data_IF_712362886445
#
_entry.id   IF_712362886445
#
_cell.length_a   1.000
_cell.length_b   1.000
_cell.length_c   1.000
_cell.angle_alpha   90.00
_cell.angle_beta   90.00
_cell.angle_gamma   90.00
#
_symmetry.space_group_name_H-M   'P 1'
#
loop_
_entity.id
_entity.type
_entity.pdbx_description
1 polymer ?
#
# COMPACT_ATOMS: atom_id res chain seq x y z
N UNK A 1 5.14 13.89 26.61
CA UNK A 1 5.94 13.05 27.69
C UNK A 1 5.74 11.57 26.85
N UNK A 2 7.29 10.71 27.11
CA UNK A 2 7.43 9.80 26.46
C UNK A 2 7.12 8.65 27.73
N UNK A 3 6.52 7.49 27.69
CA UNK A 3 6.57 6.59 28.49
C UNK A 3 7.86 6.06 28.49
N UNK A 4 8.67 5.86 29.53
CA UNK A 4 10.18 4.88 29.47
C UNK A 4 9.19 3.52 30.21
N UNK A 5 9.32 2.53 29.87
CA UNK A 5 9.24 1.01 30.17
C UNK A 5 11.05 0.53 30.41
N UNK A 6 11.34 -0.38 30.95
CA UNK A 6 12.19 -0.72 31.25
C UNK A 6 12.31 -2.78 31.12
N UNK A 7 12.67 -2.95 30.25
CA UNK A 7 12.68 -4.42 30.20
C UNK A 7 13.96 -4.91 31.01
N UNK A 8 13.86 -6.16 31.73
CA UNK A 8 14.91 -7.13 32.47
C UNK A 8 15.20 -8.17 31.80
N UNK A 9 16.31 -8.69 31.89
CA UNK A 9 16.62 -10.32 31.81
C UNK A 9 16.71 -11.22 33.19
N UNK A 10 16.19 -12.38 33.57
CA UNK A 10 15.94 -12.88 34.54
C UNK A 10 17.63 -13.36 34.14
N UNK A 11 17.98 -12.43 35.77
CA UNK A 11 19.82 -13.28 35.70
C UNK A 11 19.53 -14.55 36.27
N UNK A 12 20.40 -15.86 35.91
CA UNK A 12 21.13 -16.80 35.92
C UNK A 12 22.46 -16.75 37.21
N UNK A 13 22.38 -16.98 37.93
CA UNK A 13 23.36 -17.11 38.83
C UNK A 13 23.90 -18.58 38.65
N UNK A 14 25.18 -18.44 38.19
CA UNK A 14 26.30 -19.52 38.52
C UNK A 14 27.63 -19.64 38.27
N UNK A 15 28.64 -19.12 39.15
CA UNK A 15 29.74 -19.11 39.06
C UNK A 15 30.69 -18.49 38.23
N UNK A 16 31.64 -17.73 38.25
CA UNK A 16 32.88 -17.64 37.93
C UNK A 16 33.93 -18.72 37.82
N UNK A 17 34.50 -19.35 36.77
CA UNK A 17 35.52 -19.80 36.45
C UNK A 17 35.79 -20.42 34.73
N UNK A 18 36.78 -20.15 34.72
CA UNK A 18 38.34 -20.52 33.34
C UNK A 18 37.57 -20.46 32.06
N UNK A 19 38.77 -19.53 31.53
CA UNK A 19 39.13 -19.42 29.80
C UNK A 19 38.25 -18.79 28.78
N UNK A 20 38.85 -17.41 28.80
CA UNK A 20 40.20 -17.28 28.35
C UNK A 20 40.42 -17.68 26.97
N UNK A 21 39.70 -18.88 26.37
CA UNK A 21 40.19 -19.68 25.23
C UNK A 21 39.11 -19.77 23.91
N UNK A 22 37.91 -18.87 24.16
CA UNK A 22 37.46 -18.72 22.61
C UNK A 22 36.94 -17.10 22.12
N UNK A 23 38.10 -16.60 23.29
CA UNK A 23 38.83 -15.15 21.99
C UNK A 23 39.72 -15.45 20.97
N UNK A 24 40.16 -16.79 20.84
CA UNK A 24 40.85 -17.19 20.07
C UNK A 24 39.85 -18.31 18.62
N UNK A 25 38.59 -18.14 19.06
CA UNK A 25 37.62 -18.40 17.63
C UNK A 25 36.97 -17.03 17.00
N UNK A 26 37.68 -15.84 17.31
CA UNK A 26 39.15 -15.13 16.61
C UNK A 26 38.21 -15.25 15.68
N UNK A 27 38.02 -13.98 14.93
CA UNK A 27 38.23 -13.54 13.17
C UNK A 27 37.94 -14.78 12.20
N UNK A 28 37.22 -15.79 12.06
CA UNK A 28 36.44 -16.38 10.89
C UNK A 28 34.92 -15.21 10.79
N UNK A 29 34.61 -14.32 12.34
CA UNK A 29 33.82 -13.20 12.27
C UNK A 29 34.05 -12.34 10.54
N UNK A 30 35.59 -12.44 9.81
CA UNK A 30 35.67 -12.13 8.42
C UNK A 30 35.64 -13.31 7.25
N UNK A 31 34.73 -13.47 6.42
CA UNK A 31 34.69 -13.10 5.39
C UNK A 31 33.27 -13.20 4.77
N UNK A 32 32.20 -13.06 4.56
CA UNK A 32 31.18 -12.88 3.20
C UNK A 32 30.20 -13.62 3.47
N UNK A 33 29.06 -13.34 4.54
CA UNK A 33 27.45 -13.49 3.56
C UNK A 33 27.62 -13.49 2.10
N UNK A 34 27.69 -14.67 1.15
CA UNK A 34 27.65 -14.76 -0.08
C UNK A 34 26.02 -14.98 -0.11
N UNK A 35 25.16 -14.37 0.12
CA UNK A 35 23.95 -14.64 -0.66
C UNK A 35 23.67 -14.64 -2.08
N UNK A 36 24.06 -16.25 -1.85
CA UNK A 36 23.64 -16.47 -3.37
C UNK A 36 21.96 -16.32 -4.11
N UNK A 37 21.77 -16.00 -4.74
CA UNK A 37 20.01 -16.01 -4.98
C UNK A 37 20.32 -16.71 -6.27
N UNK A 38 19.74 -17.52 -6.62
CA UNK A 38 19.34 -18.44 -7.54
C UNK A 38 18.60 -20.47 -6.89
N UNK A 39 17.72 -20.28 -7.53
CA UNK A 39 17.52 -20.47 -8.86
C UNK A 39 17.47 -21.58 -9.23
N UNK A 40 17.13 -22.82 -8.87
CA UNK A 40 16.02 -24.00 -9.45
C UNK A 40 15.64 -25.39 -9.66
N UNK A 41 14.76 -26.24 -9.57
CA UNK A 41 14.31 -27.10 -9.78
C UNK A 41 13.77 -27.96 -8.40
N UNK A 42 12.32 -27.81 -8.14
CA UNK A 42 11.35 -28.81 -7.82
C UNK A 42 11.19 -29.63 -9.23
N UNK A 43 11.80 -31.32 -8.74
CA UNK A 43 11.05 -32.12 -9.64
C UNK A 43 9.56 -32.45 -9.24
N UNK A 44 9.16 -32.71 -10.73
CA UNK A 44 7.99 -33.79 -10.70
C UNK A 44 7.92 -34.64 -10.57
N UNK A 45 6.54 -35.13 -9.78
CA UNK A 45 6.06 -36.72 -9.99
C UNK A 45 5.33 -36.99 -11.63
N UNK A 46 6.04 -37.58 -11.94
CA UNK A 46 5.61 -38.15 -12.95
C UNK A 46 4.37 -39.19 -12.72
N UNK A 47 3.64 -39.57 -13.84
CA UNK A 47 2.48 -40.23 -14.00
C UNK A 47 0.61 -40.00 -13.56
N UNK A 48 0.02 -39.22 -14.18
CA UNK A 48 -1.11 -39.53 -14.41
C UNK A 48 -1.36 -39.45 -16.07
N UNK A 49 -0.64 -40.02 -16.77
CA UNK A 49 -1.82 -40.51 -18.07
C UNK A 49 -3.30 -40.54 -18.46
N UNK A 50 -4.17 -39.73 -18.46
CA UNK A 50 -5.38 -40.16 -18.87
C UNK A 50 -5.55 -38.82 -20.04
N UNK A 51 -6.59 -39.07 -21.23
CA UNK A 51 -6.66 -38.77 -22.27
C UNK A 51 -6.27 -37.48 -22.55
N UNK A 52 -5.46 -37.16 -23.73
CA UNK A 52 -5.81 -36.42 -24.89
C UNK A 52 -7.32 -36.33 -25.30
N UNK A 53 -8.15 -35.65 -24.91
CA UNK A 53 -9.26 -35.30 -25.67
C UNK A 53 -9.25 -33.73 -25.59
N UNK A 54 -9.11 -33.71 -26.87
CA UNK A 54 -8.92 -32.63 -27.73
C UNK A 54 -10.46 -31.53 -27.50
N UNK A 55 -9.38 -30.46 -26.88
CA UNK A 55 -10.38 -29.40 -25.67
C UNK A 55 -11.06 -28.14 -26.61
N UNK A 56 -11.08 -28.31 -27.79
CA UNK A 56 -11.93 -27.45 -28.84
C UNK A 56 -12.89 -27.03 -28.81
N UNK A 57 -13.81 -28.14 -27.83
CA UNK A 57 -15.18 -27.80 -27.66
C UNK A 57 -15.47 -27.04 -26.19
N UNK A 58 -14.11 -26.71 -25.36
CA UNK A 58 -14.83 -26.62 -24.05
C UNK A 58 -14.89 -25.31 -23.76
N UNK A 59 -14.19 -24.44 -24.44
CA UNK A 59 -14.33 -23.08 -25.09
C UNK A 59 -16.05 -22.88 -25.89
N UNK A 60 -16.55 -23.68 -26.72
CA UNK A 60 -17.55 -23.52 -27.04
C UNK A 60 -18.82 -23.57 -25.91
N UNK A 61 -18.75 -24.70 -24.80
CA UNK A 61 -19.47 -24.66 -24.02
C UNK A 61 -20.40 -24.10 -22.99
N UNK A 62 -19.38 -23.54 -22.60
CA UNK A 62 -19.37 -22.93 -21.08
C UNK A 62 -19.37 -21.25 -21.45
N UNK A 63 -20.33 -20.79 -22.13
CA UNK A 63 -20.62 -19.27 -22.15
C UNK A 63 -21.84 -19.02 -23.31
N UNK A 64 -22.84 -19.33 -23.20
CA UNK A 64 -23.99 -18.69 -23.60
C UNK A 64 -23.95 -17.60 -23.71
N UNK A 65 -23.30 -16.76 -23.83
CA UNK A 65 -23.65 -15.16 -24.42
C UNK A 65 -22.14 -14.31 -24.43
N UNK A 66 -22.17 -14.17 -25.99
CA UNK A 66 -21.24 -12.70 -26.95
C UNK A 66 -19.89 -12.61 -26.16
N UNK A 67 -19.00 -13.42 -25.85
CA UNK A 67 -17.75 -13.29 -25.78
C UNK A 67 -16.57 -13.65 -26.40
N UNK A 68 -16.97 -14.73 -27.67
CA UNK A 68 -15.89 -15.10 -28.39
C UNK A 68 -17.11 -15.39 -29.93
N UNK A 69 -16.98 -14.51 -30.40
CA UNK A 69 -18.02 -14.44 -31.88
C UNK A 69 -16.98 -14.12 -33.00
N UNK A 70 -17.06 -15.14 -33.66
CA UNK A 70 -15.78 -15.43 -34.67
C UNK A 70 -14.29 -15.09 -34.95
N UNK A 71 -13.59 -14.85 -33.47
CA UNK A 71 -11.99 -14.61 -33.58
C UNK A 71 -11.80 -16.63 -33.30
N UNK A 72 -10.45 -16.60 -34.04
CA UNK A 72 -9.51 -17.97 -33.80
C UNK A 72 -9.23 -18.31 -32.20
N UNK A 73 -9.08 -19.36 -31.95
CA UNK A 73 -8.89 -20.08 -30.79
C UNK A 73 -7.99 -19.40 -29.60
N UNK A 74 -6.45 -18.88 -30.43
CA UNK A 74 -5.96 -18.28 -29.27
C UNK A 74 -6.32 -16.86 -29.02
N UNK A 75 -7.16 -15.88 -29.98
CA UNK A 75 -6.99 -14.61 -29.50
C UNK A 75 -8.37 -14.92 -28.53
N UNK A 76 -9.02 -16.06 -28.94
CA UNK A 76 -10.42 -16.02 -27.71
C UNK A 76 -9.89 -16.63 -26.37
N UNK A 77 -9.00 -17.23 -26.14
CA UNK A 77 -8.43 -17.62 -24.80
C UNK A 77 -7.26 -16.61 -24.53
N UNK A 78 -7.04 -15.23 -24.92
CA UNK A 78 -6.12 -14.58 -24.41
C UNK A 78 -7.38 -13.59 -24.08
N UNK A 79 -8.63 -13.42 -24.70
CA UNK A 79 -9.78 -12.46 -24.39
C UNK A 79 -10.07 -13.25 -23.12
N UNK A 80 -10.13 -14.49 -22.90
CA UNK A 80 -10.90 -14.47 -21.47
C UNK A 80 -10.23 -14.66 -20.35
N UNK A 81 -8.61 -14.62 -20.51
CA UNK A 81 -7.94 -14.57 -19.72
C UNK A 81 -7.94 -12.88 -18.71
N UNK A 82 -7.61 -12.46 -20.05
CA UNK A 82 -7.77 -10.74 -19.54
C UNK A 82 -9.08 -10.31 -19.18
N UNK A 83 -10.61 -10.80 -19.65
CA UNK A 83 -11.78 -10.86 -18.97
C UNK A 83 -11.98 -11.38 -17.09
N UNK A 84 -11.14 -12.50 -17.17
CA UNK A 84 -11.18 -13.71 -15.45
C UNK A 84 -9.81 -12.02 -15.00
N UNK A 85 -8.72 -11.87 -15.40
CA UNK A 85 -7.70 -10.93 -14.67
C UNK A 85 -8.72 -9.72 -14.21
N UNK A 86 -9.80 -9.00 -14.81
CA UNK A 86 -10.09 -7.96 -14.63
C UNK A 86 -11.33 -7.95 -13.70
N UNK A 87 -12.09 -9.34 -13.99
CA UNK A 87 -12.87 -9.71 -13.03
C UNK A 87 -12.26 -9.45 -11.50
N UNK A 88 -10.85 -10.23 -11.35
CA UNK A 88 -9.99 -10.70 -10.36
C UNK A 88 -10.10 -8.86 -9.59
N UNK A 89 -9.14 -8.35 -10.34
CA UNK A 89 -8.98 -6.65 -10.01
C UNK A 89 -10.10 -6.06 -9.42
N UNK A 90 -11.26 -6.10 -10.12
CA UNK A 90 -12.72 -5.75 -9.74
C UNK A 90 -13.27 -6.12 -8.40
N UNK A 91 -13.00 -7.37 -8.22
CA UNK A 91 -13.10 -8.08 -6.79
C UNK A 91 -12.47 -7.38 -5.81
N UNK A 92 -10.81 -7.04 -6.18
CA UNK A 92 -10.05 -6.60 -5.20
C UNK A 92 -10.36 -5.26 -4.72
N UNK A 93 -10.97 -4.44 -5.76
CA UNK A 93 -10.83 -3.23 -5.41
C UNK A 93 -12.60 -3.00 -4.30
N UNK A 94 -13.52 -3.75 -4.92
CA UNK A 94 -14.91 -3.64 -4.15
C UNK A 94 -14.21 -4.50 -2.59
N UNK A 95 -13.16 -4.78 -2.41
CA UNK A 95 -12.97 -5.35 -0.98
C UNK A 95 -12.23 -4.05 -0.17
N UNK A 96 -11.47 -3.19 -1.43
CA UNK A 96 -10.95 -2.25 -0.97
C UNK A 96 -11.99 -1.25 -0.14
N UNK A 97 -12.98 -0.96 -1.35
CA UNK A 97 -13.74 0.14 -1.20
C UNK A 97 -14.79 -0.62 0.10
N UNK A 98 -14.83 -1.66 0.37
CA UNK A 98 -15.39 -2.16 1.64
C UNK A 98 -14.92 -1.69 2.88
N UNK A 99 -13.17 -1.46 2.76
CA UNK A 99 -12.79 -1.59 4.04
C UNK A 99 -12.02 -0.03 4.55
N UNK A 100 -11.83 0.50 3.39
CA UNK A 100 -12.15 2.02 3.36
C UNK A 100 -13.11 2.85 3.94
N UNK A 101 -12.81 3.70 4.74
CA UNK A 101 -13.98 4.75 5.28
C UNK A 101 -14.47 5.71 4.79
N UNK A 102 -15.73 6.08 4.48
CA UNK A 102 -16.41 6.72 3.96
C UNK A 102 -17.58 8.04 4.98
N UNK A 103 -16.60 8.50 4.84
CA UNK A 103 -16.86 10.00 6.04
C UNK A 103 -16.85 11.00 5.37
N UNK A 104 -17.82 11.90 5.81
CA UNK A 104 -17.33 13.12 4.98
C UNK A 104 -17.79 14.18 6.74
N UNK A 105 -17.24 15.64 6.11
CA UNK A 105 -17.24 16.37 7.21
C UNK A 105 -17.56 18.15 6.67
N UNK A 106 -17.92 18.62 7.65
CA UNK A 106 -17.76 20.00 7.14
C UNK A 106 -17.64 21.08 7.58
N UNK A 107 -16.79 20.94 8.84
CA UNK A 107 -16.17 21.61 9.72
C UNK A 107 -14.86 20.77 10.25
N UNK A 108 -13.81 21.09 10.24
CA UNK A 108 -12.33 20.86 10.63
C UNK A 108 -11.89 20.14 11.73
N UNK A 109 -13.17 20.91 12.83
CA UNK A 109 -13.01 21.14 14.15
C UNK A 109 -13.64 19.25 14.58
N UNK A 110 -14.76 19.13 14.00
CA UNK A 110 -14.63 17.96 13.67
C UNK A 110 -13.87 16.40 13.18
N UNK A 111 -13.02 16.80 12.74
CA UNK A 111 -12.21 15.97 12.84
C UNK A 111 -11.42 15.09 13.50
N UNK A 112 -10.09 14.16 13.64
CA UNK A 112 -9.70 13.62 14.81
C UNK A 112 -8.64 14.55 15.08
N UNK A 113 -8.35 14.80 15.89
CA UNK A 113 -6.87 15.36 17.19
C UNK A 113 -6.46 14.87 17.26
N UNK A 114 -5.28 14.76 17.05
CA UNK A 114 -4.23 13.74 18.18
C UNK A 114 -4.01 14.95 19.23
N UNK A 115 -3.63 15.81 19.55
CA UNK A 115 -3.48 16.46 20.54
C UNK A 115 -4.43 16.40 22.00
N UNK A 116 -6.14 15.67 21.47
CA UNK A 116 -7.05 15.32 22.36
C UNK A 116 -7.21 13.95 22.53
N UNK A 117 -6.93 13.85 21.79
CA UNK A 117 -6.72 11.95 21.50
C UNK A 117 -5.61 11.90 22.73
N UNK A 118 -5.86 10.35 23.16
CA UNK A 118 -5.54 9.46 24.82
C UNK A 118 -5.16 8.26 24.15
N UNK A 119 -3.68 7.99 25.00
CA UNK A 119 -2.91 6.60 24.73
C UNK A 119 -3.27 5.92 26.14
N UNK A 120 -3.32 5.00 26.55
CA UNK A 120 -3.09 4.55 27.44
C UNK A 120 -2.84 2.70 27.65
N UNK A 121 -1.58 2.32 27.90
CA UNK A 121 -0.78 1.27 28.22
C UNK A 121 -1.95 0.45 28.63
N UNK A 122 -2.50 -0.80 28.76
CA UNK A 122 -2.86 -1.63 29.32
C UNK A 122 -2.11 -2.66 29.92
N UNK A 123 -2.86 -3.19 31.21
CA UNK A 123 -2.08 -3.89 32.01
C UNK A 123 -0.98 -3.97 32.52
N UNK A 124 -0.18 -2.65 32.74
CA UNK A 124 1.12 -1.97 32.90
C UNK A 124 1.46 -3.12 33.73
N UNK A 125 3.03 -3.86 33.78
CA UNK A 125 4.16 -4.18 34.71
C UNK A 125 4.92 -3.36 35.21
N UNK A 126 5.64 -3.59 36.38
CA UNK A 126 6.51 -3.14 36.73
C UNK A 126 7.72 -3.30 35.65
N UNK A 127 7.91 -4.92 34.82
CA UNK A 127 9.13 -4.93 34.45
C UNK A 127 8.41 -6.27 33.24
N UNK A 128 8.93 -6.17 31.79
CA UNK A 128 9.06 -6.79 30.74
C UNK A 128 9.72 -8.15 30.85
N UNK A 129 9.30 -8.88 30.44
CA UNK A 129 10.61 -9.56 29.58
C UNK A 129 10.51 -9.67 27.89
N UNK A 130 11.72 -9.84 27.32
CA UNK A 130 11.94 -10.41 25.96
C UNK A 130 10.85 -10.89 24.94
N UNK A 131 9.86 -10.57 24.22
CA UNK A 131 8.97 -11.24 23.83
C UNK A 131 7.37 -10.91 24.16
N UNK A 132 7.67 -10.44 24.90
CA UNK A 132 6.24 -9.73 26.39
C UNK A 132 5.17 -8.97 25.30
N UNK A 133 4.12 -9.03 24.81
CA UNK A 133 3.04 -8.49 24.53
C UNK A 133 3.29 -6.46 25.16
N UNK A 134 3.13 -5.51 24.63
CA UNK A 134 2.81 -4.59 25.51
C UNK A 134 1.66 -3.85 24.45
N UNK A 135 0.48 -3.75 25.20
CA UNK A 135 -0.78 -3.23 24.37
C UNK A 135 -1.28 -1.79 25.19
N UNK A 136 -1.37 -1.47 24.17
CA UNK A 136 -1.61 -0.02 23.83
C UNK A 136 -3.47 0.37 23.70
N UNK A 137 -4.03 0.87 24.43
CA UNK A 137 -5.18 1.42 23.82
C UNK A 137 -5.39 2.62 23.41
N UNK A 138 -5.54 2.91 22.55
CA UNK A 138 -6.04 4.61 22.19
C UNK A 138 -7.94 4.89 22.26
N UNK A 139 -8.08 6.24 22.25
CA UNK A 139 -9.32 6.70 22.82
C UNK A 139 -8.98 8.04 21.66
N UNK A 140 -9.38 7.83 20.56
CA UNK A 140 -9.47 9.57 20.00
C UNK A 140 -10.91 10.20 19.93
N UNK A 141 -10.12 11.32 20.02
CA UNK A 141 -11.07 13.03 20.10
C UNK A 141 -10.21 13.41 18.63
N UNK A 142 -12.16 14.46 18.47
CA UNK A 142 -11.75 15.80 17.63
C UNK A 142 -11.46 16.66 18.02
N UNK A 143 -10.94 18.28 17.44
CA UNK A 143 -10.91 19.62 17.75
C UNK A 143 -11.46 20.09 18.97
N UNK A 144 -12.52 19.07 18.62
CA UNK A 144 -14.03 19.92 19.88
C UNK A 144 -13.93 19.32 21.37
N UNK A 145 -13.12 18.52 21.32
CA UNK A 145 -13.05 17.29 22.58
C UNK A 145 -13.95 16.26 22.66
N UNK A 146 -14.66 16.14 21.79
CA UNK A 146 -15.71 14.90 21.44
C UNK A 146 -15.12 13.86 20.93
N UNK A 147 -15.57 12.63 21.65
CA UNK A 147 -15.10 11.28 21.45
C UNK A 147 -15.34 10.78 20.05
N UNK A 148 -14.54 10.18 18.90
CA UNK A 148 -14.95 9.47 17.64
C UNK A 148 -15.70 8.64 17.93
N UNK A 149 -16.57 8.46 16.82
CA UNK A 149 -17.56 7.22 16.75
C UNK A 149 -17.37 6.39 15.71
N UNK A 150 -16.54 6.70 15.02
CA UNK A 150 -15.76 5.42 13.88
C UNK A 150 -14.50 5.86 13.81
N UNK A 151 -13.57 5.01 12.81
CA UNK A 151 -11.87 4.50 12.85
C UNK A 151 -12.25 4.90 11.32
N UNK A 152 -10.78 4.39 10.74
CA UNK A 152 -10.46 4.45 9.89
C UNK A 152 -9.41 5.66 10.16
N UNK A 153 -8.77 5.90 10.66
CA UNK A 153 -8.03 6.89 11.15
C UNK A 153 -6.03 6.21 10.63
N UNK A 154 -5.54 6.89 9.54
CA UNK A 154 -4.54 6.75 9.64
C UNK A 154 -3.37 6.66 10.34
N UNK A 155 -2.89 5.50 11.23
CA UNK A 155 -2.31 5.51 12.08
C UNK A 155 -0.49 4.79 12.29
N UNK A 156 0.32 5.13 12.78
CA UNK A 156 1.91 4.85 12.49
C UNK A 156 2.31 4.97 14.26
N UNK A 157 1.94 3.15 14.80
CA UNK A 157 2.61 3.00 15.91
C UNK A 157 3.50 2.35 15.56
N UNK A 158 4.67 2.68 16.70
CA UNK A 158 6.14 2.16 16.80
C UNK A 158 6.70 2.29 18.20
N UNK A 159 7.63 1.22 18.74
CA UNK A 159 8.15 1.05 19.43
C UNK A 159 10.08 1.36 18.74
N UNK A 160 10.54 2.10 19.81
CA UNK A 160 11.97 2.28 19.58
C UNK A 160 12.90 2.20 20.88
N UNK A 161 14.31 2.24 20.41
CA UNK A 161 14.69 2.41 21.42
C UNK A 161 16.24 3.39 20.87
N UNK A 162 16.54 4.83 21.15
CA UNK A 162 17.92 5.47 20.78
C UNK A 162 19.21 4.70 20.89
N UNK A 163 19.43 4.35 22.36
CA UNK A 163 20.69 3.63 22.48
C UNK A 163 21.07 2.55 21.70
N UNK A 164 20.22 1.51 21.26
CA UNK A 164 20.08 0.27 20.70
C UNK A 164 20.00 0.72 18.94
N UNK A 165 19.99 1.77 18.61
CA UNK A 165 19.03 2.31 17.15
C UNK A 165 18.61 0.92 16.59
N UNK A 166 17.21 0.43 17.58
CA UNK A 166 16.04 -0.70 17.24
C UNK A 166 14.85 -0.16 17.09
N UNK A 167 14.07 -0.44 16.13
CA UNK A 167 12.95 0.13 16.13
C UNK A 167 12.04 -1.26 15.84
N UNK A 168 10.88 -1.43 16.07
CA UNK A 168 10.00 -2.32 15.64
C UNK A 168 8.15 -1.75 15.34
N UNK A 169 7.21 -2.22 14.67
CA UNK A 169 6.01 -1.61 13.68
C UNK A 169 5.13 -2.37 15.45
N UNK A 170 4.02 -1.71 15.15
CA UNK A 170 3.29 -2.05 16.28
C UNK A 170 2.29 -2.52 15.83
N UNK A 171 0.91 -3.32 15.81
CA UNK A 171 0.06 -4.33 15.44
C UNK A 171 -0.98 -3.62 15.46
N UNK A 172 -1.71 -2.66 14.37
CA UNK A 172 -3.11 -1.53 15.35
C UNK A 172 -4.43 -2.78 14.64
N UNK A 173 -5.11 -2.80 15.64
CA UNK A 173 -6.59 -3.23 15.10
C UNK A 173 -7.67 -1.89 15.60
N UNK A 174 -8.58 -1.66 14.70
CA UNK A 174 -9.57 -0.79 14.82
C UNK A 174 -10.91 -1.29 15.00
N UNK A 175 -11.55 -0.66 16.43
CA UNK A 175 -12.87 -1.35 16.71
C UNK A 175 -13.96 -0.64 15.96
N UNK A 176 -13.65 0.45 15.42
CA UNK A 176 -14.23 1.04 14.29
C UNK A 176 -15.29 1.83 14.89
N UNK A 177 -15.22 2.65 16.13
CA UNK A 177 -15.74 3.57 17.11
C UNK A 177 -15.02 4.35 17.79
N UNK A 178 -14.02 4.91 17.43
CA UNK A 178 -12.95 5.85 17.71
C UNK A 178 -11.88 5.11 18.88
N UNK A 179 -11.74 3.59 19.13
CA UNK A 179 -11.36 3.29 19.84
C UNK A 179 -10.41 1.88 19.20
N UNK A 180 -8.86 2.42 19.01
CA UNK A 180 -7.77 1.43 18.75
C UNK A 180 -6.98 0.74 19.79
N UNK A 181 -6.89 -0.53 18.61
CA UNK A 181 -5.87 -1.29 20.27
C UNK A 181 -4.36 -1.47 19.11
N UNK A 182 -3.36 -1.16 20.38
CA UNK A 182 -2.25 -1.18 19.46
C UNK A 182 -1.18 -2.74 20.52
N UNK A 183 -0.43 -3.77 19.88
CA UNK A 183 -0.29 -4.45 20.03
C UNK A 183 1.19 -4.38 19.41
N UNK A 184 2.57 -4.37 20.45
CA UNK A 184 4.08 -4.50 20.76
C UNK A 184 4.26 -6.12 21.34
N UNK A 185 5.08 -6.29 20.27
CA UNK A 185 6.00 -7.49 20.76
C UNK A 185 7.47 -6.66 21.35
N UNK A 186 7.80 -7.07 22.26
CA UNK A 186 8.88 -6.61 22.98
C UNK A 186 10.41 -6.91 22.51
N UNK A 187 11.21 -6.70 21.88
CA UNK A 187 12.13 -7.37 20.88
C UNK A 187 13.51 -7.45 21.50
N UNK A 188 13.94 -6.16 22.69
CA UNK A 188 15.00 -6.16 23.20
C UNK A 188 15.41 -5.62 24.41
N UNK A 189 15.95 -6.14 25.71
CA UNK A 189 15.91 -5.67 26.82
C UNK A 189 16.22 -4.17 26.95
N UNK A 190 16.03 -3.26 27.55
CA UNK A 190 16.31 -1.64 28.14
C UNK A 190 15.15 -1.30 28.18
N UNK A 191 15.25 0.18 28.03
CA UNK A 191 14.56 0.68 27.60
C UNK A 191 13.69 1.24 26.59
N UNK A 192 12.21 1.09 26.22
CA UNK A 192 11.67 0.90 25.42
C UNK A 192 10.53 2.34 25.24
N UNK A 193 10.79 3.16 24.58
CA UNK A 193 9.55 4.18 23.94
C UNK A 193 9.14 4.05 22.77
N UNK A 194 7.30 4.11 23.37
CA UNK A 194 6.50 3.66 22.26
C UNK A 194 6.05 5.39 21.15
N UNK A 195 5.57 5.11 20.20
CA UNK A 195 5.58 6.58 19.37
C UNK A 195 4.22 6.34 18.39
N UNK A 196 3.15 6.70 18.97
CA UNK A 196 2.07 6.78 18.13
C UNK A 196 1.88 8.19 17.14
N UNK A 197 1.70 7.79 16.29
CA UNK A 197 1.72 9.45 15.18
C UNK A 197 0.42 9.23 14.38
N UNK A 198 -0.25 10.31 14.42
CA UNK A 198 -1.82 10.16 13.48
C UNK A 198 -0.97 11.21 12.21
N UNK A 199 -1.11 9.98 11.27
CA UNK A 199 -1.21 10.37 9.68
C UNK A 199 -1.55 11.36 9.06
N UNK A 200 -2.92 10.86 9.35
CA UNK A 200 -4.17 11.23 8.56
C UNK A 200 -5.54 11.13 9.10
N UNK A 201 -6.31 12.03 10.07
CA UNK A 201 -7.59 11.31 10.34
C UNK A 201 -8.64 10.99 9.31
N UNK A 202 -9.35 10.12 9.58
CA UNK A 202 -10.42 9.18 9.19
C UNK A 202 -11.35 9.66 7.78
N UNK A 203 -11.37 11.04 7.90
CA UNK A 203 -11.68 12.19 7.07
C UNK A 203 -11.17 12.22 5.56
N UNK A 204 -9.40 12.32 6.29
CA UNK A 204 -8.85 12.34 5.36
C UNK A 204 -8.26 11.32 4.37
N UNK A 205 -8.30 10.50 5.14
CA UNK A 205 -8.45 8.95 4.38
C UNK A 205 -9.77 8.22 3.61
N UNK A 206 -10.98 9.01 4.01
CA UNK A 206 -12.05 8.96 3.09
C UNK A 206 -11.50 10.01 1.93
N UNK A 207 -11.57 11.43 2.08
CA UNK A 207 -11.27 12.31 0.90
C UNK A 207 -10.30 11.67 0.16
N UNK A 208 -8.79 11.45 0.20
CA UNK A 208 -7.93 10.62 -0.14
C UNK A 208 -8.42 9.20 -1.18
N UNK A 209 -9.42 8.37 -0.99
CA UNK A 209 -9.79 7.55 -0.99
C UNK A 209 -10.56 7.52 -2.29
N UNK A 210 -11.61 8.56 -1.74
CA UNK A 210 -12.31 9.27 -2.86
C UNK A 210 -12.20 10.07 -4.27
N UNK A 211 -11.15 10.61 -3.83
CA UNK A 211 -10.19 11.55 -4.83
C UNK A 211 -9.54 10.60 -5.59
N UNK A 212 -8.94 9.56 -5.04
CA UNK A 212 -8.24 8.25 -5.97
C UNK A 212 -9.30 7.63 -7.16
N UNK A 213 -10.26 7.63 -6.76
CA UNK A 213 -12.14 6.73 -7.82
C UNK A 213 -12.47 7.81 -8.69
N UNK A 214 -11.75 9.07 -8.49
CA UNK A 214 -12.17 9.76 -9.79
C UNK A 214 -11.52 10.43 -10.82
N UNK A 215 -10.73 9.32 -10.73
CA UNK A 215 -10.20 8.79 -12.33
C UNK A 215 -8.19 9.43 -12.38
N UNK A 216 -7.54 8.85 -13.53
CA UNK A 216 -6.42 8.97 -13.64
C UNK A 216 -6.30 10.31 -14.62
N UNK A 217 -6.77 11.28 -14.47
CA UNK A 217 -6.73 12.45 -15.55
C UNK A 217 -6.29 13.72 -14.37
N UNK A 218 -4.92 12.86 -13.72
CA UNK A 218 -4.60 13.84 -12.96
C UNK A 218 -2.93 14.31 -14.01
N UNK A 219 -2.69 13.24 -14.91
CA UNK A 219 -1.49 13.19 -15.57
C UNK A 219 -2.08 13.38 -17.12
N UNK A 220 -1.39 14.84 -17.65
CA UNK A 220 -1.58 15.06 -18.99
C UNK A 220 -0.67 13.73 -20.00
N UNK A 221 -1.03 13.23 -21.27
CA UNK A 221 -0.33 12.61 -21.78
C UNK A 221 0.10 13.22 -23.05
N UNK A 222 1.12 13.95 -23.62
CA UNK A 222 0.84 14.49 -24.70
C UNK A 222 2.24 13.86 -25.82
N UNK A 223 1.54 13.06 -26.78
CA UNK A 223 2.46 12.37 -27.91
C UNK A 223 3.01 13.87 -28.62
N UNK A 224 4.09 13.60 -29.34
CA UNK A 224 4.99 14.40 -30.22
C UNK A 224 5.43 13.44 -32.04
N UNK A 225 4.79 14.09 -32.22
CA UNK A 225 4.97 13.28 -33.91
C UNK A 225 5.75 14.63 -35.29
N UNK A 226 6.59 13.12 -35.80
CA UNK A 226 7.29 13.91 -36.70
C UNK A 226 6.56 14.59 -38.12
N UNK A 227 6.62 15.68 -38.68
CA UNK A 227 6.17 16.02 -40.03
C UNK A 227 7.09 16.63 -40.54
N UNK A 228 8.21 16.13 -41.64
CA UNK A 228 9.06 16.55 -42.14
C UNK A 228 10.10 17.24 -40.96
N UNK A 229 10.63 18.68 -41.26
CA UNK A 229 11.39 19.01 -40.47
C UNK A 229 10.80 19.72 -39.00
N UNK A 230 9.60 19.68 -38.83
CA UNK A 230 8.78 19.79 -37.38
C UNK A 230 8.14 19.00 -36.61
N UNK A 231 7.37 19.09 -35.47
CA UNK A 231 6.76 18.94 -34.82
C UNK A 231 5.38 18.89 -34.55
N UNK A 232 4.46 18.04 -34.26
CA UNK A 232 3.06 18.12 -34.20
C UNK A 232 2.85 17.41 -32.73
N UNK A 233 2.08 17.72 -31.64
CA UNK A 233 1.73 17.58 -30.61
C UNK A 233 0.33 16.87 -30.58
N UNK A 234 -0.13 16.08 -29.89
CA UNK A 234 -1.40 16.00 -29.74
C UNK A 234 -1.76 15.18 -28.18
N UNK A 235 -2.92 15.16 -28.15
CA UNK A 235 -3.24 14.25 -26.43
C UNK A 235 -3.38 12.41 -26.75
N UNK A 236 -2.54 12.33 -25.93
CA UNK A 236 -2.92 10.56 -25.52
C UNK A 236 -3.16 10.29 -24.27
N UNK A 237 -3.41 9.22 -24.41
CA UNK A 237 -4.07 8.59 -22.72
C UNK A 237 -4.36 6.96 -23.13
N UNK A 238 -4.69 6.16 -21.68
CA UNK A 238 -4.82 5.04 -21.59
C UNK A 238 -6.43 5.21 -22.29
N UNK A 239 -7.23 6.01 -21.43
CA UNK A 239 -8.55 6.55 -22.12
C UNK A 239 -8.79 7.62 -22.65
N UNK A 240 -9.44 7.65 -23.65
CA UNK A 240 -9.43 9.21 -24.92
C UNK A 240 -10.93 9.02 -25.03
N UNK A 241 -11.88 9.91 -24.84
CA UNK A 241 -13.13 10.40 -25.12
C UNK A 241 -13.13 11.13 -26.23
N UNK A 242 -12.95 11.07 -27.63
CA UNK A 242 -13.11 12.01 -28.71
C UNK A 242 -13.64 10.93 -30.03
N UNK A 243 -14.28 11.91 -30.88
CA UNK A 243 -14.43 11.21 -32.14
C UNK A 243 -13.74 11.64 -33.03
N UNK A 244 -12.28 12.05 -33.09
CA UNK A 244 -11.19 11.88 -33.67
C UNK A 244 -10.16 10.57 -34.14
N UNK A 245 -9.69 10.43 -35.34
CA UNK A 245 -9.15 8.77 -35.53
C UNK A 245 -8.09 9.37 -34.48
N UNK A 246 -7.80 7.79 -33.47
CA UNK A 246 -6.80 7.56 -32.57
C UNK A 246 -5.62 6.53 -33.53
N UNK A 247 -4.65 7.19 -33.00
CA UNK A 247 -3.15 6.21 -33.09
C UNK A 247 -3.20 5.23 -31.89
N UNK A 248 -3.05 3.79 -32.34
CA UNK A 248 -3.06 2.85 -31.04
C UNK A 248 -2.25 2.45 -31.21
N UNK A 249 -1.43 2.34 -29.58
CA UNK A 249 -0.06 1.69 -29.21
C UNK A 249 -0.27 0.62 -28.63
N UNK A 250 -0.07 -0.87 -29.11
CA UNK A 250 -0.37 -2.28 -27.97
C UNK A 250 1.00 -2.41 -27.76
N UNK A 251 0.62 -2.45 -26.43
CA UNK A 251 2.06 -3.44 -25.42
C UNK A 251 1.58 -5.01 -25.78
N UNK A 252 2.01 -5.56 -26.74
CA UNK A 252 1.84 -6.78 -26.51
C UNK A 252 1.83 -8.19 -25.77
N UNK A 253 2.91 -7.91 -24.67
CA UNK A 253 3.32 -8.38 -23.26
C UNK A 253 2.17 -7.98 -22.46
N UNK A 254 1.59 -7.24 -21.93
CA UNK A 254 1.14 -6.73 -21.40
C UNK A 254 -0.79 -6.80 -21.93
N UNK A 255 -0.98 -6.79 -22.77
CA UNK A 255 -2.39 -6.76 -23.83
C UNK A 255 -2.95 -5.06 -23.20
N UNK A 256 -2.36 -3.96 -23.52
CA UNK A 256 -2.09 -2.70 -23.10
C UNK A 256 -2.48 -1.54 -24.17
N UNK A 257 -3.31 -1.21 -24.39
CA UNK A 257 -3.26 -0.38 -25.45
C UNK A 257 -3.03 1.19 -25.02
N UNK A 258 -2.35 1.97 -25.55
CA UNK A 258 -2.11 2.93 -25.50
C UNK A 258 -2.33 3.54 -26.46
N UNK A 259 -3.24 5.27 -26.34
CA UNK A 259 -4.27 6.19 -27.57
C UNK A 259 -3.19 7.33 -27.71
N UNK A 260 -3.43 8.01 -28.47
CA UNK A 260 -2.64 9.57 -29.21
C UNK A 260 -3.80 9.80 -30.00
N UNK A 261 -4.31 11.11 -30.46
CA UNK A 261 -5.53 11.45 -31.02
C UNK A 261 -4.00 11.60 -32.33
N UNK A 262 -4.71 10.86 -33.88
CA UNK A 262 -3.99 11.44 -34.88
C UNK A 262 -3.50 12.52 -34.92
N UNK A 263 -2.69 12.89 -35.74
CA UNK A 263 -2.46 14.49 -36.45
C UNK A 263 -3.23 14.25 -37.28
N UNK A 264 -3.56 15.64 -38.61
CA UNK A 264 -3.70 15.69 -40.00
C UNK A 264 -2.87 15.03 -40.84
N UNK A 265 -2.50 14.73 -41.28
CA UNK A 265 -1.61 14.28 -42.71
C UNK A 265 -0.24 14.01 -41.99
N UNK A 266 -0.23 13.07 -40.48
CA UNK A 266 1.18 12.81 -40.17
C UNK A 266 0.81 11.15 -39.60
N UNK A 267 1.31 10.46 -40.34
CA UNK A 267 1.23 8.94 -40.10
C UNK A 267 1.46 8.53 -38.40
N UNK A 268 0.92 7.50 -37.78
CA UNK A 268 0.76 7.03 -36.75
C UNK A 268 2.95 6.53 -36.27
N UNK A 269 2.99 6.07 -37.03
CA UNK A 269 4.36 5.75 -36.94
C UNK A 269 5.37 6.80 -36.77
N UNK A 270 5.04 8.14 -36.93
CA UNK A 270 5.90 9.18 -37.20
C UNK A 270 5.89 9.65 -35.63
N UNK A 271 5.33 8.84 -34.68
CA UNK A 271 5.53 8.93 -33.29
C UNK A 271 6.97 8.92 -32.78
N UNK A 272 7.53 10.00 -32.07
CA UNK A 272 9.11 10.35 -31.54
C UNK A 272 9.09 10.07 -29.71
N UNK A 273 8.11 10.65 -29.24
CA UNK A 273 8.07 11.25 -27.56
C UNK A 273 6.88 11.17 -27.03
N UNK A 274 6.73 10.75 -25.75
CA UNK A 274 5.83 11.02 -24.84
C UNK A 274 6.22 11.62 -23.92
N UNK A 275 5.25 12.87 -23.88
CA UNK A 275 5.79 13.59 -22.31
C UNK A 275 4.52 13.56 -21.57
N UNK A 276 4.92 13.68 -20.03
CA UNK A 276 3.63 13.81 -19.09
C UNK A 276 4.09 15.12 -18.01
N UNK A 277 2.93 15.75 -17.86
CA UNK A 277 2.71 16.73 -16.83
C UNK A 277 1.20 16.44 -16.06
N UNK A 278 1.44 16.86 -14.16
CA UNK A 278 0.51 16.78 -13.82
C UNK A 278 -0.83 18.01 -14.44
N UNK A 279 -1.26 18.22 -14.21
CA UNK A 279 -2.68 18.25 -14.93
C UNK A 279 -2.96 19.17 -13.43
N UNK A 280 -3.50 20.80 -13.26
CA UNK A 280 -4.10 21.63 -12.11
C UNK A 280 -5.62 20.85 -11.52
N UNK A 281 -5.59 19.80 -11.38
CA UNK A 281 -6.94 19.30 -11.13
C UNK A 281 -6.87 18.31 -9.76
N UNK A 282 -7.61 18.80 -9.30
CA UNK A 282 -7.62 18.49 -7.39
C UNK A 282 -9.28 18.18 -7.57
N UNK A 283 -9.31 16.70 -7.21
CA UNK A 283 -10.69 15.93 -6.41
C UNK A 283 -11.05 16.34 -5.26
N UNK A 284 -10.12 16.75 -4.59
CA UNK A 284 -10.16 17.55 -2.93
C UNK A 284 -10.83 18.99 -2.75
N UNK A 285 -11.83 19.03 -2.28
CA UNK A 285 -12.48 20.34 -1.81
C UNK A 285 -11.47 21.41 -1.18
N UNK A 286 -11.97 22.39 -1.12
CA UNK A 286 -10.69 23.48 -0.20
C UNK A 286 -10.82 23.09 1.42
N UNK A 287 -11.94 22.50 1.86
CA UNK A 287 -11.85 21.65 3.43
C UNK A 287 -11.10 21.24 2.95
N UNK A 288 -11.11 19.68 2.41
CA UNK A 288 -10.14 18.43 2.23
C UNK A 288 -8.83 18.57 2.07
N UNK A 289 -8.35 19.53 1.48
CA UNK A 289 -7.07 19.76 1.54
C UNK A 289 -6.75 20.36 2.33
N UNK A 290 -7.43 21.13 3.47
CA UNK A 290 -6.48 21.63 4.46
C UNK A 290 -6.08 20.53 5.60
N UNK A 291 -6.77 19.50 5.28
CA UNK A 291 -6.01 18.29 6.21
C UNK A 291 -4.73 17.44 5.93
N UNK A 292 -4.45 18.37 4.75
CA UNK A 292 -3.31 17.75 4.35
C UNK A 292 -2.27 19.10 4.31
N UNK A 293 -2.24 19.70 4.90
CA UNK A 293 -1.39 21.05 5.14
C UNK A 293 -0.62 20.76 6.02
N UNK A 294 0.84 20.84 5.76
CA UNK A 294 1.95 19.99 6.77
C UNK A 294 2.17 21.37 7.46
N UNK A 295 1.83 21.66 8.49
CA UNK A 295 2.19 22.18 9.85
C UNK A 295 2.50 21.33 10.88
N UNK A 296 1.75 20.14 11.27
CA UNK A 296 1.60 19.66 12.52
C UNK A 296 1.84 17.92 12.45
N UNK A 297 3.04 17.10 12.84
CA UNK A 297 3.34 15.67 13.04
C UNK A 297 2.86 15.98 14.66
N UNK A 298 1.62 15.27 14.80
CA UNK A 298 1.05 15.27 16.08
C UNK A 298 1.08 13.80 16.53
N UNK A 299 1.96 14.24 17.83
CA UNK A 299 1.92 12.96 18.65
C UNK A 299 0.74 12.84 19.59
N UNK A 300 0.22 11.65 19.79
CA UNK A 300 -0.61 10.92 20.60
C UNK A 300 -0.30 11.18 21.77
N UNK A 301 -0.74 12.04 23.01
CA UNK A 301 0.20 12.10 24.02
C UNK A 301 -0.18 10.85 24.95
N UNK A 302 0.58 10.14 25.59
CA UNK A 302 0.39 9.13 26.83
C UNK A 302 0.05 9.97 27.94
N UNK A 303 -1.14 9.05 28.29
CA UNK A 303 -1.67 9.25 29.92
C UNK A 303 -0.97 8.82 30.76
N UNK A 304 0.20 9.03 31.94
CA UNK A 304 0.48 8.78 33.03
C UNK A 304 -0.46 7.67 33.45
#
# INVERSE_FOLDING_TARGET
MMFFITISRKGFLLTLGLAGFLILSYTLYRRVFKITLFGDHMKEPEDFQDALETNEDFCLRFMGNRICQTENAAQCRTRVQRWKKEQEVKEILTKLDQIMPSITFTDIMTTTSARNSKATILNQKGSYCIGDPLMVRLDLYNHLGKRKEYGGDFLRARIYSSSLRAGASGHITDYKNGTYLVNFTLFWEGDVRVSILLIHPSEGVSALWAARKKGYDKIAFTGTFLNGTSCVCTKCGFVIETNAELCEYLDERDQEAFYCVKPENVPCEAFVLLTTDNKPITYLTSLEQSLFRRCLQFYIRPIA
#
